data_IF_823839264626
#
_entry.id   IF_823839264626
#
_cell.length_a   1.000
_cell.length_b   1.000
_cell.length_c   1.000
_cell.angle_alpha   90.00
_cell.angle_beta   90.00
_cell.angle_gamma   90.00
#
_symmetry.space_group_name_H-M   'P 1'
#
loop_
_entity.id
_entity.type
_entity.pdbx_description
1 polymer ?
#
# COMPACT_ATOMS: atom_id res chain seq x y z
N UNK A 1 15.97 37.35 18.73
CA UNK A 1 16.18 37.05 16.74
C UNK A 1 16.69 36.13 15.90
N UNK A 2 17.70 35.86 16.40
CA UNK A 2 18.02 34.52 16.29
C UNK A 2 17.69 33.14 16.83
N UNK A 3 17.14 33.11 18.31
CA UNK A 3 16.31 32.02 18.36
C UNK A 3 14.73 31.61 18.03
N UNK A 4 14.01 32.73 17.06
CA UNK A 4 12.89 31.95 16.42
C UNK A 4 13.85 31.61 15.02
N UNK A 5 14.31 32.20 14.53
CA UNK A 5 15.24 31.56 13.16
C UNK A 5 15.46 30.14 13.10
N UNK A 6 16.57 29.53 14.72
CA UNK A 6 16.38 28.62 14.94
C UNK A 6 15.53 27.75 14.58
N UNK A 7 14.54 27.94 15.82
CA UNK A 7 13.14 27.37 16.12
C UNK A 7 11.94 27.11 14.54
N UNK A 8 11.72 28.36 13.86
CA UNK A 8 11.35 28.15 12.85
C UNK A 8 12.27 27.15 11.41
N UNK A 9 13.62 27.11 11.75
CA UNK A 9 14.24 26.35 10.58
C UNK A 9 14.06 24.96 11.17
N UNK A 10 14.10 24.45 12.52
CA UNK A 10 14.18 23.08 12.83
C UNK A 10 12.64 22.95 13.12
N UNK A 11 11.82 23.53 13.35
CA UNK A 11 10.32 23.21 12.65
C UNK A 11 9.87 22.94 11.09
N UNK A 12 10.55 23.44 10.30
CA UNK A 12 10.40 23.41 8.69
C UNK A 12 11.19 22.06 8.34
N UNK A 13 12.58 21.45 9.20
CA UNK A 13 13.34 20.24 9.20
C UNK A 13 11.78 18.80 9.19
N UNK A 14 11.64 19.51 10.73
CA UNK A 14 10.64 18.11 11.25
C UNK A 14 9.00 18.26 10.19
N UNK A 15 8.73 19.01 10.01
CA UNK A 15 7.60 19.25 8.70
C UNK A 15 8.06 18.57 7.36
N UNK A 16 9.04 18.59 7.30
CA UNK A 16 9.10 17.86 5.62
C UNK A 16 9.51 16.23 6.38
N UNK A 17 10.48 16.62 7.15
CA UNK A 17 10.51 14.84 7.34
C UNK A 17 9.53 14.70 8.11
N UNK A 18 8.29 14.71 8.25
CA UNK A 18 7.51 13.90 8.69
C UNK A 18 6.36 14.19 7.23
N UNK A 19 6.41 14.83 6.27
CA UNK A 19 5.82 14.60 5.05
C UNK A 19 6.45 13.77 3.79
N UNK A 20 7.82 13.75 4.40
CA UNK A 20 8.46 11.84 3.65
C UNK A 20 8.23 10.98 4.10
N UNK A 21 7.86 10.86 5.34
CA UNK A 21 7.84 9.30 6.11
C UNK A 21 5.91 8.88 6.43
N UNK A 22 5.55 10.35 6.74
CA UNK A 22 3.31 10.07 6.89
C UNK A 22 2.76 9.53 5.69
N UNK A 23 1.82 8.24 6.00
CA UNK A 23 1.48 7.59 4.83
C UNK A 23 0.27 8.72 4.34
N UNK A 24 -0.47 9.74 5.20
CA UNK A 24 -1.03 10.73 4.47
C UNK A 24 -0.84 11.50 4.05
N UNK A 25 0.82 12.21 4.30
CA UNK A 25 1.20 13.24 3.66
C UNK A 25 1.24 13.45 1.96
N UNK A 26 1.19 14.47 1.49
CA UNK A 26 0.61 15.16 0.29
C UNK A 26 1.73 16.18 -0.19
N UNK A 27 2.35 16.45 0.73
CA UNK A 27 3.26 17.76 0.42
C UNK A 27 4.03 17.51 -1.32
N UNK A 28 4.48 16.22 -1.14
CA UNK A 28 5.49 15.58 -2.46
C UNK A 28 4.89 15.50 -3.47
N UNK A 29 3.46 15.72 -3.51
CA UNK A 29 2.74 14.84 -4.54
C UNK A 29 1.30 14.42 -4.15
N UNK A 30 0.59 14.22 -5.00
CA UNK A 30 -1.15 13.36 -4.12
C UNK A 30 -0.75 11.65 -4.32
N UNK A 31 -1.10 11.16 -3.43
CA UNK A 31 -1.34 9.67 -3.58
C UNK A 31 -2.60 9.28 -3.22
N UNK A 32 -2.81 7.96 -3.49
CA UNK A 32 -3.93 7.74 -3.15
C UNK A 32 -4.20 7.12 -1.54
N UNK A 33 -4.82 7.16 -0.57
CA UNK A 33 -5.05 6.67 0.43
C UNK A 33 -5.90 6.12 1.54
N UNK A 34 -7.17 6.22 0.08
CA UNK A 34 -8.52 5.68 0.68
C UNK A 34 -9.89 6.97 -0.15
N UNK A 35 -10.93 6.79 0.15
CA UNK A 35 -11.67 7.50 -0.36
C UNK A 35 -12.47 8.14 0.81
N UNK A 36 -13.22 9.28 0.63
CA UNK A 36 -13.50 10.58 1.17
C UNK A 36 -14.94 9.71 2.09
N UNK A 37 -15.16 10.36 3.43
CA UNK A 37 -15.81 9.28 4.13
C UNK A 37 -17.47 10.15 3.70
N UNK A 38 -18.84 9.41 4.26
CA UNK A 38 -18.95 8.46 4.50
C UNK A 38 -18.45 7.30 3.70
N UNK A 39 -17.85 6.10 4.06
CA UNK A 39 -17.49 4.72 2.62
C UNK A 39 -17.85 3.62 3.56
N UNK A 40 -18.55 2.44 3.35
CA UNK A 40 -18.15 1.24 3.41
C UNK A 40 -17.64 -0.12 2.77
N UNK A 41 -16.52 0.93 1.76
CA UNK A 41 -15.65 0.54 1.28
C UNK A 41 -14.08 -0.03 1.83
N UNK A 42 -13.56 -0.75 1.63
CA UNK A 42 -12.47 -1.47 2.36
C UNK A 42 -11.07 -1.65 1.00
N UNK A 43 -10.16 -1.53 1.25
CA UNK A 43 -9.07 -2.01 0.14
C UNK A 43 -7.87 -2.51 1.39
N UNK A 44 -7.95 -3.85 1.61
CA UNK A 44 -6.84 -4.47 1.80
C UNK A 44 -5.60 -4.50 1.25
N UNK A 45 -4.33 -4.34 1.47
CA UNK A 45 -3.49 -4.45 0.85
C UNK A 45 -2.10 -4.96 1.29
N UNK A 46 -1.47 -5.62 0.74
CA UNK A 46 -0.42 -6.29 1.28
C UNK A 46 1.04 -6.36 0.12
N UNK A 47 2.10 -5.75 1.28
CA UNK A 47 3.47 -5.66 0.93
C UNK A 47 4.11 -6.66 1.17
N UNK A 48 5.98 -6.40 0.68
CA UNK A 48 6.82 -7.28 0.63
C UNK A 48 6.72 -8.75 0.05
N UNK A 49 5.54 -9.09 -0.48
CA UNK A 49 5.64 -10.29 -1.33
C UNK A 49 6.08 -10.81 -2.70
N UNK A 50 6.33 -11.70 -3.45
CA UNK A 50 5.69 -12.66 -2.72
C UNK A 50 6.52 -13.58 -1.97
N UNK A 51 5.70 -14.53 -0.86
CA UNK A 51 6.36 -15.10 0.33
C UNK A 51 6.06 -16.39 -0.01
N UNK A 52 6.87 -17.47 0.12
CA UNK A 52 6.83 -18.92 0.50
C UNK A 52 6.82 -19.30 1.81
N UNK A 53 5.62 -19.79 2.93
CA UNK A 53 4.17 -20.38 2.32
C UNK A 53 3.19 -19.17 2.14
N UNK A 54 3.24 -17.93 2.57
CA UNK A 54 2.49 -17.53 3.40
C UNK A 54 1.93 -16.28 2.60
N UNK A 55 2.30 -16.43 1.23
CA UNK A 55 1.26 -14.93 0.07
C UNK A 55 0.46 -16.30 0.11
N UNK A 56 0.74 -17.87 -0.47
CA UNK A 56 -0.04 -19.13 -0.50
C UNK A 56 -1.11 -18.62 0.21
N UNK A 57 -0.97 -19.60 1.36
CA UNK A 57 -2.24 -19.44 2.59
C UNK A 57 -3.00 -18.01 2.48
N UNK A 58 -2.35 -17.19 2.40
CA UNK A 58 -2.91 -15.98 2.67
C UNK A 58 -4.23 -16.04 1.11
N UNK A 59 -3.67 -16.11 0.03
CA UNK A 59 -4.34 -16.31 -0.67
C UNK A 59 -5.93 -17.47 -0.72
N UNK A 60 -5.74 -18.40 0.18
CA UNK A 60 -6.73 -19.37 0.51
C UNK A 60 -7.55 -18.72 1.42
N UNK A 61 -7.09 -17.56 2.36
CA UNK A 61 -7.59 -16.82 3.27
C UNK A 61 -8.89 -16.27 2.54
N UNK A 62 -8.32 -15.40 1.69
CA UNK A 62 -9.03 -14.54 0.36
C UNK A 62 -10.24 -14.93 0.05
N UNK A 63 -9.71 -16.58 -0.63
CA UNK A 63 -10.61 -17.03 -1.60
C UNK A 63 -11.87 -17.64 -0.41
N UNK A 64 -11.69 -18.11 0.57
CA UNK A 64 -12.53 -18.25 1.62
C UNK A 64 -13.71 -17.27 1.73
N UNK A 65 -13.24 -16.12 1.93
CA UNK A 65 -14.50 -15.19 2.07
C UNK A 65 -14.57 -14.42 1.30
N UNK A 66 -14.36 -14.60 -0.71
CA UNK A 66 -14.79 -14.02 -1.77
C UNK A 66 -14.27 -12.68 -1.29
N UNK A 67 -12.77 -12.57 -1.48
CA UNK A 67 -12.40 -11.20 -1.08
C UNK A 67 -11.02 -10.68 -1.74
N UNK A 68 -11.28 -9.67 -2.64
CA UNK A 68 -9.87 -9.62 -4.13
C UNK A 68 -8.68 -8.57 -3.04
N UNK A 69 -8.45 -8.37 -3.00
CA UNK A 69 -6.92 -7.58 -2.31
C UNK A 69 -5.56 -6.85 -3.46
N UNK A 70 -4.93 -6.21 -3.18
CA UNK A 70 -3.70 -5.69 -3.85
C UNK A 70 -2.84 -6.14 -2.88
N UNK A 71 -1.79 -6.31 -4.13
CA UNK A 71 -0.07 -7.07 -3.13
C UNK A 71 0.98 -5.73 -4.08
N UNK A 72 1.72 -5.32 -3.03
CA UNK A 72 2.84 -4.84 -3.71
C UNK A 72 3.83 -5.48 -3.47
N UNK A 73 4.45 -6.47 -4.67
CA UNK A 73 5.54 -7.42 -4.63
C UNK A 73 6.62 -6.62 -5.05
N UNK A 74 7.96 -7.22 -4.20
CA UNK A 74 9.20 -6.93 -4.39
C UNK A 74 9.82 -7.79 -5.55
N UNK A 75 9.94 -6.79 -6.71
CA UNK A 75 10.64 -7.69 -7.74
C UNK A 75 11.39 -8.44 -8.01
N UNK A 76 12.57 -8.70 -6.91
CA UNK A 76 13.45 -9.65 -6.75
C UNK A 76 13.30 -11.15 -6.48
N UNK A 77 11.99 -10.94 -5.33
CA UNK A 77 11.20 -11.88 -4.86
C UNK A 77 10.19 -12.43 -6.05
N UNK A 78 9.51 -11.79 -6.84
CA UNK A 78 9.16 -12.05 -7.95
C UNK A 78 10.18 -12.95 -8.95
N UNK A 79 11.09 -12.52 -9.31
CA UNK A 79 11.75 -13.00 -10.06
C UNK A 79 12.84 -14.77 -9.44
N UNK A 80 12.43 -14.48 -7.84
CA UNK A 80 12.65 -15.88 -7.25
C UNK A 80 11.22 -16.86 -7.54
N UNK A 81 10.33 -16.39 -7.48
CA UNK A 81 9.11 -17.08 -7.06
C UNK A 81 7.95 -16.39 -8.41
N UNK A 82 8.03 -16.25 -9.35
CA UNK A 82 7.07 -15.99 -10.40
C UNK A 82 5.76 -16.81 -10.42
N UNK A 83 6.09 -17.70 -10.16
CA UNK A 83 4.74 -19.04 -9.90
C UNK A 83 3.72 -18.19 -8.94
N UNK A 84 4.19 -17.96 -7.73
CA UNK A 84 3.01 -17.38 -6.63
C UNK A 84 3.00 -16.20 -7.61
N UNK A 85 3.53 -15.13 -7.77
CA UNK A 85 2.79 -14.11 -8.26
C UNK A 85 1.75 -14.13 -9.47
N UNK A 86 1.89 -15.38 -10.40
CA UNK A 86 1.13 -15.34 -11.33
C UNK A 86 -0.04 -16.12 -10.28
N UNK A 87 -0.35 -17.15 -9.39
CA UNK A 87 -1.32 -17.65 -8.75
C UNK A 87 -2.17 -16.31 -8.02
N UNK A 88 -1.49 -15.35 -7.91
CA UNK A 88 -2.23 -13.88 -7.03
C UNK A 88 -2.92 -13.55 -8.13
N UNK A 89 -2.29 -13.19 -9.28
CA UNK A 89 -3.13 -12.46 -10.46
C UNK A 89 -4.58 -13.42 -11.05
N UNK A 90 -4.19 -15.08 -10.94
CA UNK A 90 -4.88 -15.67 -11.32
C UNK A 90 -6.35 -15.87 -10.35
N UNK A 91 -5.99 -15.66 -9.10
CA UNK A 91 -7.55 -15.44 -8.21
C UNK A 91 -7.30 -14.30 -8.00
N UNK A 92 -7.30 -13.48 -9.05
CA UNK A 92 -8.11 -12.21 -9.16
C UNK A 92 -7.61 -11.07 -8.10
N UNK A 93 -6.76 -11.22 -7.72
CA UNK A 93 -6.35 -10.30 -7.38
C UNK A 93 -5.10 -8.99 -7.54
N UNK A 94 -4.91 -7.91 -7.62
CA UNK A 94 -4.17 -7.13 -8.54
C UNK A 94 -3.13 -7.00 -7.50
N UNK A 95 -1.85 -6.73 -8.85
CA UNK A 95 -0.69 -6.44 -7.84
C UNK A 95 -0.31 -5.04 -8.37
N UNK A 96 0.72 -4.74 -7.85
CA UNK A 96 1.67 -3.33 -7.78
C UNK A 96 3.14 -3.38 -7.52
N UNK A 97 4.14 -2.91 -8.15
CA UNK A 97 5.58 -2.20 -7.92
C UNK A 97 5.85 -1.84 -6.58
N UNK A 98 6.57 -2.34 -5.91
CA UNK A 98 7.25 -2.16 -4.60
C UNK A 98 8.63 -2.01 -4.57
N UNK A 99 9.28 -1.72 -5.69
CA UNK A 99 10.58 -1.74 -6.58
C UNK A 99 11.20 -3.13 -6.19
N UNK A 100 12.37 -3.22 -6.74
CA UNK A 100 12.93 -3.97 -7.20
C UNK A 100 13.62 -5.05 -6.03
N UNK A 101 14.30 -3.90 -5.26
CA UNK A 101 15.23 -4.40 -4.14
C UNK A 101 14.87 -4.04 -2.69
N UNK A 102 13.87 -3.34 -2.65
CA UNK A 102 12.81 -2.49 -1.10
C UNK A 102 14.01 -1.57 -0.57
N UNK A 103 14.88 -0.38 -1.35
CA UNK A 103 15.69 0.46 -0.88
C UNK A 103 14.67 1.78 -0.07
N UNK A 104 14.97 2.24 0.53
CA UNK A 104 14.43 3.63 1.37
C UNK A 104 14.92 4.99 0.24
N UNK A 105 13.24 5.43 -0.54
CA UNK A 105 13.86 5.51 -2.13
C UNK A 105 14.16 7.43 -1.35
N UNK A 106 13.67 7.88 -0.32
CA UNK A 106 14.31 8.88 -0.07
C UNK A 106 15.79 10.04 -0.16
N UNK A 107 16.48 8.61 0.08
CA UNK A 107 18.10 8.89 -0.13
C UNK A 107 18.78 8.26 -1.80
N UNK A 108 17.68 8.04 -2.42
CA UNK A 108 18.12 6.89 -3.65
C UNK A 108 17.96 8.36 -4.72
N UNK A 109 18.78 8.42 -5.22
CA UNK A 109 19.27 9.18 -6.48
C UNK A 109 18.40 8.73 -7.96
N UNK A 110 17.57 9.96 -8.71
CA UNK A 110 16.65 9.91 -9.77
C UNK A 110 16.84 8.73 -10.49
N UNK A 111 18.27 8.25 -10.95
CA UNK A 111 18.35 7.46 -12.06
C UNK A 111 18.13 6.11 -11.20
N UNK A 112 18.62 6.29 -10.01
CA UNK A 112 18.45 4.79 -9.21
C UNK A 112 17.36 4.25 -8.92
N UNK A 113 15.97 5.63 -8.49
CA UNK A 113 14.79 5.36 -8.28
C UNK A 113 14.35 4.82 -9.84
N UNK A 114 14.86 4.95 -10.72
CA UNK A 114 13.86 4.87 -12.36
C UNK A 114 14.39 3.24 -12.68
N UNK A 115 15.70 3.13 -12.38
CA UNK A 115 16.42 1.44 -12.09
C UNK A 115 15.67 0.68 -11.55
N UNK A 116 15.28 0.94 -9.99
CA UNK A 116 14.65 0.01 -8.85
C UNK A 116 13.03 -0.33 -9.97
N UNK A 117 12.30 0.88 -10.25
CA UNK A 117 10.75 0.86 -10.60
C UNK A 117 10.82 0.13 -11.98
N UNK A 118 11.45 0.66 -13.12
CA UNK A 118 12.08 -0.34 -14.29
C UNK A 118 12.53 -2.17 -13.86
N UNK A 119 13.28 -2.24 -12.99
CA UNK A 119 13.60 -3.73 -13.09
C UNK A 119 12.33 -4.15 -12.12
N UNK A 120 11.28 -3.77 -11.44
CA UNK A 120 10.31 -4.43 -10.71
C UNK A 120 9.08 -4.45 -11.62
N UNK A 121 8.64 -3.39 -12.65
CA UNK A 121 8.02 -3.55 -13.89
C UNK A 121 8.44 -4.80 -14.63
N UNK A 122 9.78 -4.68 -14.85
CA UNK A 122 10.15 -6.24 -15.97
C UNK A 122 9.34 -7.28 -15.59
N UNK A 123 10.11 -7.44 -14.13
CA UNK A 123 10.24 -8.51 -13.39
C UNK A 123 8.68 -9.52 -13.36
N UNK A 124 8.12 -8.34 -13.02
CA UNK A 124 6.30 -8.63 -13.10
C UNK A 124 5.82 -8.81 -14.15
N UNK A 125 5.90 -8.27 -15.20
CA UNK A 125 5.55 -8.43 -16.55
C UNK A 125 6.16 -9.91 -17.14
N UNK A 126 7.55 -10.45 -16.59
CA UNK A 126 8.11 -11.40 -17.35
C UNK A 126 7.27 -12.82 -16.51
N UNK A 127 6.47 -12.13 -15.24
CA UNK A 127 6.10 -13.45 -15.03
C UNK A 127 4.47 -13.62 -14.40
N UNK A 128 3.83 -12.28 -14.46
CA UNK A 128 2.35 -12.50 -15.38
C UNK A 128 1.65 -11.34 -16.45
N UNK A 129 2.68 -11.22 -17.08
CA UNK A 129 1.91 -11.05 -18.76
C UNK A 129 2.11 -9.79 -18.53
N UNK A 130 1.64 -8.74 -17.78
CA UNK A 130 0.73 -7.40 -18.05
C UNK A 130 1.67 -6.90 -16.78
N UNK A 131 1.66 -5.10 -17.44
CA UNK A 131 2.58 -4.09 -16.85
C UNK A 131 1.26 -3.30 -15.46
N UNK A 132 1.85 -3.44 -13.86
CA UNK A 132 1.05 -3.37 -12.87
C UNK A 132 1.28 -1.40 -13.50
N UNK A 133 0.28 -0.60 -13.20
CA UNK A 133 0.07 0.97 -13.09
C UNK A 133 -0.01 0.77 -11.79
N UNK A 134 0.59 0.53 -10.47
CA UNK A 134 -0.12 0.67 -9.09
C UNK A 134 1.58 0.91 -8.78
N UNK A 135 2.08 1.74 -7.63
CA UNK A 135 3.25 1.72 -7.12
C UNK A 135 2.86 2.36 -5.60
N UNK A 136 3.67 1.62 -4.44
CA UNK A 136 3.66 1.68 -3.30
C UNK A 136 5.52 1.77 -3.23
N UNK A 137 5.86 3.09 -2.50
CA UNK A 137 7.18 3.33 -2.22
C UNK A 137 7.61 2.58 -0.69
N UNK A 138 8.41 1.85 -0.61
CA UNK A 138 9.20 1.53 0.41
C UNK A 138 8.91 2.16 1.94
N UNK A 139 8.78 1.67 2.89
CA UNK A 139 8.54 2.50 4.21
C UNK A 139 7.73 2.96 4.09
N UNK A 140 6.44 3.80 3.11
CA UNK A 140 6.10 5.18 2.51
C UNK A 140 7.16 6.17 2.21
N UNK A 141 8.36 5.96 2.17
CA UNK A 141 9.63 7.03 2.16
C UNK A 141 9.45 7.67 1.03
N UNK A 142 9.05 9.11 0.90
CA UNK A 142 9.20 9.72 -0.32
C UNK A 142 9.92 11.05 -0.26
N UNK A 143 10.04 11.40 -1.13
CA UNK A 143 10.02 12.86 -1.69
C UNK A 143 9.93 13.25 -3.35
N UNK A 144 9.42 14.45 -3.62
CA UNK A 144 8.71 15.17 -5.08
C UNK A 144 9.27 14.18 -6.18
N UNK A 145 11.03 13.85 -6.06
CA UNK A 145 11.27 13.16 -7.16
C UNK A 145 10.28 11.72 -7.45
N UNK A 146 11.04 10.70 -6.45
CA UNK A 146 9.88 9.71 -6.50
C UNK A 146 8.64 9.14 -6.88
N UNK A 147 7.31 10.50 -6.58
CA UNK A 147 6.52 10.30 -7.55
C UNK A 147 6.14 10.83 -8.27
N UNK A 148 7.52 12.23 -8.52
CA UNK A 148 7.31 12.53 -10.16
C UNK A 148 8.03 11.50 -11.36
N UNK A 149 8.91 10.49 -10.61
CA UNK A 149 9.43 9.40 -11.45
C UNK A 149 8.33 8.35 -11.95
N UNK A 150 7.78 7.87 -10.58
CA UNK A 150 6.67 7.26 -11.00
C UNK A 150 5.17 6.98 -11.44
N UNK A 151 5.21 8.28 -12.17
CA UNK A 151 3.87 8.86 -12.65
C UNK A 151 4.14 9.05 -14.11
N UNK A 152 5.80 9.43 -14.37
CA UNK A 152 6.23 9.15 -16.12
C UNK A 152 6.64 7.95 -16.27
N UNK A 153 6.24 7.08 -15.57
CA UNK A 153 6.54 5.68 -16.02
C UNK A 153 4.89 4.81 -16.06
N UNK A 154 3.93 6.07 -15.83
CA UNK A 154 2.09 5.13 -15.87
C UNK A 154 1.67 4.48 -14.08
N UNK A 155 3.03 4.88 -13.22
CA UNK A 155 2.62 4.01 -12.36
C UNK A 155 1.65 5.45 -10.91
N UNK A 156 0.73 4.79 -10.58
CA UNK A 156 0.06 6.30 -10.03
C UNK A 156 0.88 5.25 -8.15
N UNK A 157 0.70 6.43 -7.51
CA UNK A 157 1.28 6.21 -6.04
C UNK A 157 0.15 5.87 -5.40
N UNK A 158 0.49 4.72 -4.57
CA UNK A 158 -0.46 4.45 -3.20
C UNK A 158 0.02 4.59 -2.40
N UNK A 159 -0.93 5.16 -1.15
CA UNK A 159 -0.38 5.41 0.30
C UNK A 159 -0.85 4.87 1.26
N UNK A 160 -1.11 4.06 2.76
CA UNK A 160 -2.71 3.77 3.45
C UNK A 160 -2.86 4.87 4.03
N UNK A 161 -3.82 4.71 5.40
CA UNK A 161 -4.36 5.44 6.12
C UNK A 161 -4.50 4.69 7.05
N UNK A 162 -4.67 3.15 7.29
CA UNK A 162 -4.32 2.46 8.37
C UNK A 162 -3.57 1.13 8.45
N UNK A 163 -3.28 1.38 9.38
CA UNK A 163 -1.84 -0.02 9.41
C UNK A 163 -2.04 -1.00 10.31
N UNK A 164 -1.80 -2.25 10.62
CA UNK A 164 -1.71 -3.30 11.13
C UNK A 164 -0.52 -3.14 12.19
N UNK A 165 0.78 -2.70 11.96
CA UNK A 165 1.74 -3.02 12.46
C UNK A 165 2.37 -4.35 12.23
N UNK A 166 1.72 -5.00 11.57
CA UNK A 166 2.39 -6.60 11.84
C UNK A 166 3.29 -7.06 10.99
N UNK A 167 4.54 -6.09 11.34
CA UNK A 167 5.60 -6.93 10.54
C UNK A 167 6.23 -6.84 12.24
N UNK A 168 5.96 -6.76 13.11
CA UNK A 168 6.29 -7.02 14.66
C UNK A 168 5.38 -7.13 15.14
N UNK A 169 4.19 -7.64 14.65
CA UNK A 169 3.20 -7.95 16.00
C UNK A 169 3.43 -9.02 16.92
N UNK A 170 3.17 -9.65 17.87
CA UNK A 170 3.33 -10.36 19.10
C UNK A 170 1.96 -11.61 18.84
N UNK A 171 0.94 -11.01 18.17
CA UNK A 171 -0.25 -11.91 17.73
C UNK A 171 -1.19 -11.22 16.43
N UNK A 172 -1.97 -12.13 15.81
CA UNK A 172 -3.38 -11.77 15.26
C UNK A 172 -3.82 -10.89 15.79
N UNK A 173 -4.27 -10.99 17.19
CA UNK A 173 -5.13 -10.20 18.22
C UNK A 173 -4.17 -8.88 18.10
N UNK A 174 -3.39 -8.27 18.57
CA UNK A 174 -2.65 -7.43 18.17
C UNK A 174 -3.05 -6.71 16.90
N UNK A 175 -2.66 -7.25 15.92
CA UNK A 175 -3.14 -6.63 14.49
C UNK A 175 -4.49 -5.93 14.25
N UNK A 176 -5.58 -7.05 14.51
CA UNK A 176 -7.25 -6.60 14.40
C UNK A 176 -7.34 -5.52 15.92
N UNK A 177 -6.32 -5.44 16.61
CA UNK A 177 -7.04 -3.97 17.39
C UNK A 177 -6.56 -2.87 17.25
N UNK A 178 -5.23 -3.23 16.03
CA UNK A 178 -4.41 -1.92 15.84
C UNK A 178 -5.69 -1.20 14.41
N UNK A 179 -5.76 -2.18 13.84
CA UNK A 179 -6.48 -1.79 12.59
C UNK A 179 -7.82 -1.23 13.03
N UNK A 180 -8.63 -1.84 14.34
CA UNK A 180 -10.11 -1.26 14.56
C UNK A 180 -9.88 -0.19 14.76
N UNK A 181 -8.86 0.12 15.82
CA UNK A 181 -8.70 1.95 16.14
C UNK A 181 -8.44 2.90 14.97
N UNK A 182 -8.10 2.70 14.25
CA UNK A 182 -7.59 3.59 12.71
C UNK A 182 -9.23 3.26 12.40
N UNK A 183 -9.93 1.91 11.80
CA UNK A 183 -10.80 1.82 10.73
C UNK A 183 -11.87 3.00 10.55
N UNK A 184 -12.07 3.93 10.07
CA UNK A 184 -13.38 4.55 9.83
C UNK A 184 -14.39 4.09 8.61
N UNK A 185 -13.87 3.60 7.46
CA UNK A 185 -14.41 3.27 6.32
C UNK A 185 -13.83 4.09 4.98
N UNK A 186 -13.81 3.48 4.12
CA UNK A 186 -13.34 4.28 2.50
C UNK A 186 -11.66 3.71 2.88
N UNK A 187 -10.81 3.26 4.16
CA UNK A 187 -9.65 3.05 4.17
C UNK A 187 -8.97 1.89 3.30
N UNK A 188 -7.80 2.41 2.79
CA UNK A 188 -6.75 1.39 2.50
C UNK A 188 -6.12 0.78 3.72
N UNK A 189 -6.30 -0.28 3.99
CA UNK A 189 -5.16 -1.00 5.46
C UNK A 189 -4.23 -1.72 4.98
N UNK A 190 -2.97 -1.37 5.13
CA UNK A 190 -1.59 -1.69 5.06
C UNK A 190 -1.29 -2.90 5.88
N UNK A 191 -1.15 -4.57 5.47
CA UNK A 191 0.02 -5.76 6.20
C UNK A 191 0.78 -5.83 5.27
N UNK A 192 1.52 -7.31 5.81
CA UNK A 192 2.19 -7.80 4.74
C UNK A 192 2.16 -9.04 4.75
N UNK A 193 2.34 -9.79 3.62
CA UNK A 193 2.23 -11.32 3.13
C UNK A 193 4.18 -11.54 2.84
N UNK A 194 4.63 -10.45 3.21
CA UNK A 194 6.09 -11.27 2.85
C UNK A 194 7.62 -9.79 4.04
N UNK A 195 8.14 -10.18 3.60
CA UNK A 195 9.34 -9.35 4.83
C UNK A 195 10.62 -9.06 3.84
N UNK A 196 10.88 -7.53 3.72
CA UNK A 196 11.74 -7.05 3.01
C UNK A 196 13.66 -7.66 3.56
N UNK A 197 13.59 -8.17 4.14
CA UNK A 197 14.71 -8.30 4.68
C UNK A 197 15.08 -9.70 4.18
N UNK A 198 14.28 -10.63 4.68
CA UNK A 198 14.09 -12.28 4.18
C UNK A 198 13.02 -12.56 3.44
N UNK A 199 14.07 -13.49 2.47
CA UNK A 199 12.35 -14.53 2.05
C UNK A 199 11.79 -15.33 2.77
N UNK A 200 10.76 -15.44 2.98
CA UNK A 200 10.38 -16.77 3.73
C UNK A 200 10.17 -16.50 5.20
N UNK A 201 10.30 -15.08 5.08
CA UNK A 201 9.61 -14.16 6.45
C UNK A 201 8.29 -14.97 7.59
N UNK A 202 8.29 -15.40 8.18
CA UNK A 202 6.66 -15.62 8.87
C UNK A 202 5.64 -14.56 9.18
N UNK A 203 4.44 -14.65 8.39
CA UNK A 203 3.68 -13.96 8.08
C UNK A 203 2.10 -14.41 9.05
N UNK A 204 2.28 -15.58 9.42
CA UNK A 204 0.86 -16.29 10.05
C UNK A 204 -0.20 -15.74 11.16
N UNK A 205 0.75 -14.77 11.40
CA UNK A 205 0.04 -13.76 12.25
C UNK A 205 -1.16 -12.89 11.10
N UNK A 206 -0.49 -12.54 10.46
CA UNK A 206 -1.48 -11.27 9.35
C UNK A 206 -1.90 -12.02 8.66
N UNK A 207 -2.10 -13.58 8.14
CA UNK A 207 -2.70 -14.27 8.02
C UNK A 207 -3.84 -14.31 8.76
N UNK A 208 -3.94 -15.25 9.94
CA UNK A 208 -5.08 -15.14 10.93
C UNK A 208 -5.80 -13.87 10.88
N UNK A 209 -5.19 -12.63 11.06
CA UNK A 209 -5.78 -11.34 11.59
C UNK A 209 -6.40 -10.79 9.91
N UNK A 210 -5.97 -11.55 8.65
CA UNK A 210 -6.48 -10.93 7.66
C UNK A 210 -8.60 -12.06 7.80
N UNK A 211 -8.06 -12.65 8.16
CA UNK A 211 -9.29 -13.71 8.17
C UNK A 211 -10.58 -13.56 8.98
N UNK A 212 -10.19 -12.95 10.38
CA UNK A 212 -10.75 -12.47 11.02
C UNK A 212 -11.37 -10.80 10.79
N UNK A 213 -10.15 -9.72 10.72
CA UNK A 213 -10.88 -8.77 10.33
C UNK A 213 -11.51 -8.47 8.59
N UNK A 214 -11.80 -9.63 7.85
CA UNK A 214 -12.73 -9.86 6.92
C UNK A 214 -14.08 -10.41 7.59
N UNK A 215 -13.87 -11.38 8.52
CA UNK A 215 -15.02 -11.87 8.79
C UNK A 215 -15.99 -10.66 9.41
N UNK A 216 -15.57 -9.91 10.34
CA UNK A 216 -15.95 -9.10 11.17
C UNK A 216 -16.49 -7.84 10.65
N UNK A 217 -15.78 -7.54 9.35
CA UNK A 217 -16.02 -5.93 8.89
C UNK A 217 -17.11 -6.31 7.83
N UNK A 218 -17.04 -7.54 7.10
CA UNK A 218 -18.29 -8.21 6.00
C UNK A 218 -19.59 -8.26 7.48
N UNK A 219 -19.88 -9.16 8.40
CA UNK A 219 -20.56 -8.90 9.59
C UNK A 219 -21.10 -7.15 9.96
N UNK A 220 -20.39 -6.73 9.78
CA UNK A 220 -20.40 -4.96 10.05
C UNK A 220 -21.26 -4.59 8.97
N UNK A 221 -21.26 -5.00 7.44
CA UNK A 221 -21.70 -4.51 6.59
C UNK A 221 -20.83 -3.72 5.61
N UNK A 222 -19.50 -3.56 5.98
CA UNK A 222 -18.13 -3.88 4.64
C UNK A 222 -17.96 -4.38 3.66
N UNK A 223 -17.80 -3.66 2.10
CA UNK A 223 -17.04 -4.49 1.23
C UNK A 223 -15.84 -4.44 0.85
N UNK A 224 -15.27 -5.74 0.65
CA UNK A 224 -13.67 -5.25 0.04
C UNK A 224 -13.07 -5.09 -1.45
N UNK A 225 -12.94 -4.41 -1.67
CA UNK A 225 -12.39 -4.18 -2.96
C UNK A 225 -10.66 -4.15 -3.31
N UNK A 226 -10.06 -4.14 -4.50
CA UNK A 226 -8.91 -4.15 -4.88
C UNK A 226 -9.07 -2.67 -4.50
N UNK A 227 -7.15 -1.57 -4.74
CA UNK A 227 -7.01 -0.32 -4.84
C UNK A 227 -7.41 0.33 -6.50
N UNK A 228 -7.77 -0.90 -7.35
CA UNK A 228 -8.30 -0.52 -8.49
C UNK A 228 -9.54 -0.30 -9.00
N UNK A 229 -10.42 -0.93 -8.46
CA UNK A 229 -11.92 -0.89 -8.13
C UNK A 229 -12.31 -0.09 -6.95
N UNK A 230 -11.54 0.12 -5.64
CA UNK A 230 -11.89 1.57 -4.98
C UNK A 230 -11.46 2.62 -5.55
N UNK A 231 -10.74 2.84 -6.33
CA UNK A 231 -10.22 4.73 -7.02
C UNK A 231 -11.78 4.78 -8.12
N UNK A 232 -11.61 3.58 -9.13
CA UNK A 232 -12.98 3.52 -9.83
C UNK A 232 -14.47 4.06 -9.10
N UNK A 233 -14.74 3.64 -7.75
CA UNK A 233 -15.68 3.80 -7.29
C UNK A 233 -15.80 5.50 -6.65
N UNK A 234 -14.16 6.16 -6.34
CA UNK A 234 -14.39 7.16 -5.81
C UNK A 234 -14.15 7.97 -7.40
N UNK A 235 -14.08 7.87 -8.14
CA UNK A 235 -14.46 9.01 -9.65
C UNK A 235 -15.54 9.38 -9.98
N UNK A 236 -16.70 7.67 -9.66
CA UNK A 236 -17.91 8.19 -9.95
C UNK A 236 -18.55 8.99 -8.91
N UNK A 237 -18.70 9.46 -8.42
CA UNK A 237 -18.55 10.41 -6.89
C UNK A 237 -18.07 11.53 -7.31
N UNK A 238 -17.73 12.42 -7.77
CA UNK A 238 -17.53 13.67 -8.02
C UNK A 238 -17.87 14.67 -6.68
N UNK A 239 -16.74 15.44 -5.94
CA UNK A 239 -17.42 16.26 -4.91
C UNK A 239 -18.87 17.09 -5.55
N UNK A 240 -19.39 17.04 -4.40
CA UNK A 240 -20.91 17.62 -4.83
C UNK A 240 -20.77 18.97 -4.53
N UNK A 241 -20.16 20.53 -5.44
CA UNK A 241 -20.16 21.54 -5.81
C UNK A 241 -20.91 21.96 -4.22
N UNK A 242 -20.02 22.48 -3.16
CA UNK A 242 -20.65 23.26 -1.92
C UNK A 242 -21.75 24.14 -2.37
N UNK A 243 -22.81 24.34 -2.72
CA UNK A 243 -23.34 25.40 -3.44
C UNK A 243 -23.16 26.86 -2.43
N UNK A 244 -22.21 28.00 -3.55
CA UNK A 244 -22.12 29.02 -3.18
C UNK A 244 -23.84 29.57 -3.06
N UNK A 245 -23.58 30.39 -1.62
CA UNK A 245 -24.75 31.51 -1.63
C UNK A 245 -24.55 32.55 -2.63
N UNK A 246 -25.40 32.62 -3.40
CA UNK A 246 -25.70 34.28 -3.91
C UNK A 246 -25.95 35.07 -2.44
N UNK A 247 -25.89 35.72 -2.67
CA UNK A 247 -25.70 37.15 -2.17
C UNK A 247 -25.83 38.60 -2.77
#
# INVERSE_FOLDING_TARGET
>A
MWGYLIGAAAAGVSAVGYQSMAPTGQWFGRAFTGLRRPSKLLALTYDDGPNDPHTLRLLEVLARHDVHATFFLIGRYVKRRPDIAREVVKAGHVVGNHTFNHPLLIFQRAPQVRTELRACQSALADAVGEHCNLFRPPFGGRRPAVFRIARQMGLEPIMWNVTGYDWNAPSAEHIERKVARQLRGGDVILLHDGGHRAFGADRSHTGTASDRLISRYKSEGFQFSTITEMMGAGASHPPTAVGGKAD
#
